data_IF_739739939907
#
_entry.id   IF_739739939907
#
_cell.length_a   1.000
_cell.length_b   1.000
_cell.length_c   1.000
_cell.angle_alpha   90.00
_cell.angle_beta   90.00
_cell.angle_gamma   90.00
#
_symmetry.space_group_name_H-M   'P 1'
#
loop_
_entity.id
_entity.type
_entity.pdbx_description
1 polymer ?
#
# COMPACT_ATOMS: atom_id res chain seq x y z
N UNK A 1 -5.29 -29.63 -24.71
CA UNK A 1 -4.81 -28.56 -24.01
C UNK A 1 -3.24 -27.93 -24.47
N UNK A 2 -3.31 -26.76 -25.85
CA UNK A 2 -1.96 -26.75 -26.17
C UNK A 2 -0.98 -26.17 -24.89
N UNK A 3 0.13 -26.66 -24.81
CA UNK A 3 0.59 -25.64 -23.70
C UNK A 3 1.49 -24.26 -24.40
N UNK A 4 1.44 -23.28 -24.39
CA UNK A 4 2.27 -22.44 -25.20
C UNK A 4 4.23 -22.23 -24.66
N UNK A 5 4.64 -22.05 -25.29
CA UNK A 5 6.48 -21.68 -25.00
C UNK A 5 6.17 -21.22 -23.58
N UNK A 6 5.57 -20.78 -23.39
CA UNK A 6 5.71 -19.64 -22.36
C UNK A 6 5.43 -20.64 -21.25
N UNK A 7 4.20 -21.38 -20.70
CA UNK A 7 3.80 -21.95 -20.08
C UNK A 7 4.62 -23.31 -19.80
N UNK A 8 5.31 -23.95 -20.65
CA UNK A 8 6.46 -24.78 -20.19
C UNK A 8 7.37 -24.06 -19.69
N UNK A 9 7.95 -22.77 -20.00
CA UNK A 9 9.11 -22.18 -19.48
C UNK A 9 8.72 -21.93 -17.89
N UNK A 10 7.50 -21.41 -17.86
CA UNK A 10 7.08 -21.51 -16.54
C UNK A 10 6.98 -22.66 -15.46
N UNK A 11 6.65 -23.64 -15.98
CA UNK A 11 6.74 -25.07 -15.36
C UNK A 11 8.07 -25.40 -14.92
N UNK A 12 8.86 -25.24 -15.76
CA UNK A 12 10.35 -25.67 -16.04
C UNK A 12 11.09 -24.82 -15.38
N UNK A 13 10.74 -23.61 -15.27
CA UNK A 13 11.40 -22.64 -14.02
C UNK A 13 11.11 -23.38 -12.89
N UNK A 14 9.69 -22.88 -12.75
CA UNK A 14 9.40 -23.59 -11.51
C UNK A 14 10.09 -25.13 -10.53
N UNK A 15 10.31 -26.02 -11.39
CA UNK A 15 10.83 -27.23 -11.35
C UNK A 15 12.20 -26.67 -10.33
N UNK A 16 12.82 -26.13 -12.03
CA UNK A 16 14.81 -25.79 -11.68
C UNK A 16 14.37 -24.95 -10.37
N UNK A 17 13.64 -23.94 -9.78
CA UNK A 17 14.15 -23.67 -8.84
C UNK A 17 13.67 -23.70 -7.39
N UNK A 18 12.22 -25.11 -7.39
CA UNK A 18 12.39 -25.47 -6.57
C UNK A 18 13.06 -26.92 -6.08
N UNK A 19 13.76 -27.28 -6.89
CA UNK A 19 14.70 -28.20 -6.72
C UNK A 19 16.20 -27.43 -6.29
N UNK A 20 16.53 -26.42 -6.76
CA UNK A 20 17.62 -25.48 -6.59
C UNK A 20 17.48 -24.76 -5.09
N UNK A 21 15.99 -24.85 -4.90
CA UNK A 21 15.69 -24.42 -2.92
C UNK A 21 15.82 -25.30 -2.30
N UNK A 22 15.59 -26.58 -2.16
CA UNK A 22 15.86 -27.92 -1.90
C UNK A 22 17.33 -28.73 -2.29
N UNK A 23 18.23 -27.91 -3.02
CA UNK A 23 20.02 -28.15 -2.96
C UNK A 23 20.03 -27.03 -1.69
N UNK A 24 19.94 -25.93 -1.96
CA UNK A 24 20.12 -24.86 -0.59
C UNK A 24 20.02 -24.80 0.67
N UNK A 25 18.62 -25.60 0.86
CA UNK A 25 18.12 -26.24 2.00
C UNK A 25 19.32 -27.52 2.72
N UNK A 26 19.69 -28.26 1.98
CA UNK A 26 20.24 -29.49 1.74
C UNK A 26 22.10 -29.09 1.95
N UNK A 27 22.56 -28.50 1.55
CA UNK A 27 23.94 -28.45 1.37
C UNK A 27 24.27 -26.78 2.42
N UNK A 28 23.08 -26.35 3.27
CA UNK A 28 23.33 -25.19 4.54
C UNK A 28 24.33 -23.38 3.99
N UNK A 29 23.72 -22.94 2.88
CA UNK A 29 24.20 -21.82 2.66
C UNK A 29 23.55 -20.80 2.86
N UNK A 30 24.23 -20.11 4.39
CA UNK A 30 24.00 -18.97 4.91
C UNK A 30 23.94 -17.50 4.29
N UNK A 31 23.65 -17.67 2.99
CA UNK A 31 24.37 -16.57 2.07
C UNK A 31 23.36 -15.43 2.00
N UNK A 32 22.17 -14.92 2.45
CA UNK A 32 21.05 -14.14 2.39
C UNK A 32 20.44 -13.61 3.00
N UNK A 33 21.12 -13.06 3.98
CA UNK A 33 20.03 -12.38 5.02
C UNK A 33 19.79 -11.17 4.59
N UNK A 34 20.63 -10.62 3.98
CA UNK A 34 19.83 -8.57 3.38
C UNK A 34 19.38 -8.79 2.64
N UNK A 35 18.76 -10.17 1.87
CA UNK A 35 17.69 -10.16 0.86
C UNK A 35 16.47 -10.14 1.73
N UNK A 36 16.15 -10.48 2.92
CA UNK A 36 14.57 -10.25 4.06
C UNK A 36 14.83 -9.24 3.90
N UNK A 37 15.69 -8.32 4.45
CA UNK A 37 15.85 -7.25 4.79
C UNK A 37 15.04 -5.79 3.74
N UNK A 38 15.43 -5.95 2.37
CA UNK A 38 14.53 -5.79 1.56
C UNK A 38 12.99 -6.27 1.70
N UNK A 39 12.85 -7.35 1.80
CA UNK A 39 11.44 -7.76 1.63
C UNK A 39 10.48 -6.90 3.00
N UNK A 40 11.27 -6.73 4.16
CA UNK A 40 10.86 -6.03 4.91
C UNK A 40 10.11 -4.64 4.97
N UNK A 41 11.34 -4.46 4.33
CA UNK A 41 11.30 -2.61 3.42
C UNK A 41 10.16 -2.92 2.44
N UNK A 42 10.01 -3.46 1.74
CA UNK A 42 9.22 -3.81 0.64
C UNK A 42 7.25 -3.97 1.37
N UNK A 43 7.48 -4.11 2.02
CA UNK A 43 6.16 -4.91 2.68
C UNK A 43 5.32 -3.50 3.56
N UNK A 44 6.49 -3.10 4.56
CA UNK A 44 6.34 -2.27 5.14
C UNK A 44 6.09 -0.93 4.44
N UNK A 45 6.48 -0.25 3.29
CA UNK A 45 6.48 0.96 2.84
C UNK A 45 4.84 0.85 2.38
N UNK A 46 4.26 -0.60 1.45
CA UNK A 46 3.20 -0.81 1.83
C UNK A 46 2.58 -0.74 2.30
N UNK A 47 3.00 -0.78 3.72
CA UNK A 47 1.58 -0.59 4.89
C UNK A 47 1.57 0.19 5.37
N UNK A 48 2.72 1.40 4.96
CA UNK A 48 2.47 2.97 5.64
C UNK A 48 1.11 3.11 4.66
N UNK A 49 1.61 2.81 2.94
CA UNK A 49 0.32 3.38 2.34
C UNK A 49 -0.90 3.13 2.24
N UNK A 50 -0.95 1.77 2.75
CA UNK A 50 -2.29 1.27 3.19
C UNK A 50 -2.72 1.62 4.33
N UNK A 51 -2.11 2.60 5.84
CA UNK A 51 -3.26 3.17 6.23
C UNK A 51 -4.20 4.15 6.21
N UNK A 52 -3.31 5.07 5.19
CA UNK A 52 -3.48 6.08 4.76
C UNK A 52 -5.58 5.91 3.90
N UNK A 53 -5.55 4.80 3.27
CA UNK A 53 -6.35 4.18 2.18
C UNK A 53 -7.19 3.55 3.30
N UNK A 54 -7.22 2.70 4.53
CA UNK A 54 -8.04 2.88 5.86
C UNK A 54 -8.17 3.75 6.40
N UNK A 55 -7.71 4.92 6.69
CA UNK A 55 -7.71 6.39 7.22
C UNK A 55 -9.18 6.56 6.48
N UNK A 56 -8.80 6.78 5.18
CA UNK A 56 -9.41 7.62 3.95
C UNK A 56 -11.04 6.61 3.99
N UNK A 57 -10.75 5.43 3.83
CA UNK A 57 -11.97 4.27 3.91
C UNK A 57 -12.94 4.93 5.31
N UNK A 58 -12.35 4.84 6.52
CA UNK A 58 -13.18 5.29 8.04
C UNK A 58 -13.96 6.49 7.95
N UNK A 59 -13.21 7.20 7.27
CA UNK A 59 -13.49 8.90 7.34
C UNK A 59 -15.06 8.61 6.35
N UNK A 60 -14.89 7.66 5.46
CA UNK A 60 -15.62 8.00 4.32
C UNK A 60 -17.10 7.20 4.94
N UNK A 61 -16.82 6.04 5.50
CA UNK A 61 -17.95 5.47 6.57
C UNK A 61 -18.25 6.51 7.61
N UNK A 62 -17.81 7.25 8.02
CA UNK A 62 -18.06 8.12 9.50
C UNK A 62 -19.22 8.81 8.38
N UNK A 63 -18.73 9.53 7.46
CA UNK A 63 -19.74 10.60 6.86
C UNK A 63 -20.54 9.96 6.37
N UNK A 64 -20.84 8.84 6.00
CA UNK A 64 -21.80 8.38 4.96
C UNK A 64 -22.96 8.21 6.13
N UNK A 65 -22.67 7.83 7.53
CA UNK A 65 -23.19 7.02 8.71
C UNK A 65 -24.18 8.53 8.85
N UNK A 66 -23.47 9.97 9.16
CA UNK A 66 -23.91 11.00 9.32
C UNK A 66 -24.21 12.14 8.21
N UNK A 67 -23.85 11.35 6.99
CA UNK A 67 -24.64 12.72 6.24
C UNK A 67 -25.56 13.33 5.88
N UNK A 68 -26.60 12.79 6.52
CA UNK A 68 -28.13 13.67 6.78
C UNK A 68 -27.98 14.53 7.71
N UNK A 69 -27.26 14.78 8.82
CA UNK A 69 -27.34 15.35 10.40
C UNK A 69 -26.34 16.52 9.93
N UNK A 70 -24.96 16.42 9.15
CA UNK A 70 -24.13 17.15 9.28
C UNK A 70 -24.20 18.83 8.40
N UNK A 71 -24.02 19.80 8.82
CA UNK A 71 -24.09 20.97 8.87
C UNK A 71 -22.77 21.44 7.55
N UNK A 72 -23.06 22.59 7.22
CA UNK A 72 -21.60 22.94 6.30
C UNK A 72 -20.32 22.88 7.71
N UNK A 73 -21.07 23.57 9.20
CA UNK A 73 -19.30 23.77 9.61
C UNK A 73 -18.88 22.06 10.04
N UNK A 74 -20.17 21.72 10.41
CA UNK A 74 -19.31 20.30 10.69
C UNK A 74 -18.67 19.52 9.63
N UNK A 75 -19.12 19.94 8.34
CA UNK A 75 -18.09 19.62 7.63
C UNK A 75 -16.43 19.93 7.22
N UNK A 76 -16.97 21.40 7.78
CA UNK A 76 -15.46 22.02 7.56
C UNK A 76 -14.36 21.20 8.74
N UNK A 77 -15.13 20.92 10.00
CA UNK A 77 -14.39 20.82 11.10
C UNK A 77 -14.12 19.06 10.47
N UNK A 78 -14.75 18.16 10.04
CA UNK A 78 -14.23 17.02 9.66
C UNK A 78 -13.04 16.85 8.54
N UNK A 79 -12.95 17.93 7.53
CA UNK A 79 -12.10 18.04 6.71
C UNK A 79 -10.44 18.88 7.59
N UNK A 80 -10.63 19.32 8.69
CA UNK A 80 -9.58 19.89 8.93
C UNK A 80 -8.90 18.52 10.17
N UNK A 81 -9.89 17.55 10.92
CA UNK A 81 -9.86 16.36 10.91
C UNK A 81 -8.68 15.42 10.17
N UNK A 82 -9.44 15.22 8.68
CA UNK A 82 -8.91 14.82 7.71
C UNK A 82 -7.47 15.20 7.59
N UNK A 83 -7.29 16.33 7.34
CA UNK A 83 -5.83 16.63 6.67
C UNK A 83 -5.01 16.07 8.42
N UNK A 84 -5.40 16.38 9.60
CA UNK A 84 -4.54 16.42 11.07
C UNK A 84 -4.18 14.90 11.25
N UNK A 85 -5.21 13.61 11.18
CA UNK A 85 -4.96 12.72 11.17
C UNK A 85 -3.65 12.14 10.40
N UNK A 86 -3.43 12.23 9.03
CA UNK A 86 -2.13 11.50 8.57
C UNK A 86 -0.71 12.42 9.02
N UNK A 87 -0.78 13.90 9.59
CA UNK A 87 0.14 14.65 9.79
C UNK A 87 0.75 13.74 11.13
N UNK A 88 -0.36 13.57 12.32
CA UNK A 88 -0.05 12.81 13.25
C UNK A 88 0.61 11.64 13.12
N UNK A 89 0.18 11.07 12.10
CA UNK A 89 0.34 9.53 12.06
C UNK A 89 2.17 9.98 11.66
N UNK A 90 2.54 10.77 10.46
CA UNK A 90 3.58 10.70 10.59
C UNK A 90 4.74 11.23 11.50
N UNK A 91 3.96 12.37 12.38
CA UNK A 91 4.58 12.59 14.03
C UNK A 91 4.89 11.21 14.86
N UNK A 92 4.22 10.15 14.66
CA UNK A 92 4.02 9.12 15.70
C UNK A 92 5.32 8.17 14.81
N UNK A 93 5.19 8.15 13.44
CA UNK A 93 6.31 7.27 12.83
C UNK A 93 7.41 7.98 13.20
N UNK A 94 8.10 9.07 13.13
CA UNK A 94 9.24 9.91 13.14
C UNK A 94 9.50 9.09 15.14
N UNK A 95 9.02 9.31 15.89
CA UNK A 95 8.55 9.07 17.13
C UNK A 95 8.83 7.90 17.30
N UNK A 96 8.27 6.57 16.60
CA UNK A 96 9.15 5.45 16.84
C UNK A 96 10.01 4.78 16.32
N UNK A 97 11.19 5.96 15.31
CA UNK A 97 12.45 5.38 14.54
C UNK A 97 12.90 6.11 15.51
N UNK A 98 12.67 7.15 16.23
CA UNK A 98 13.47 7.68 17.13
C UNK A 98 13.88 6.45 18.57
N UNK A 99 12.64 5.99 19.38
CA UNK A 99 12.05 5.41 19.99
C UNK A 99 13.20 4.02 19.88
N UNK A 100 12.98 3.54 18.42
CA UNK A 100 13.67 2.52 18.23
C UNK A 100 15.14 2.54 17.97
N UNK A 101 15.97 3.33 18.18
CA UNK A 101 17.30 3.96 18.28
C UNK A 101 17.82 3.40 19.52
N UNK A 102 16.78 3.79 20.04
CA UNK A 102 17.88 3.62 22.24
C UNK A 102 16.75 2.52 22.40
N UNK A 103 17.77 0.38 22.05
CA UNK A 103 17.57 -0.44 22.49
C UNK A 103 16.55 -0.24 24.08
N UNK A 104 15.34 -0.39 24.15
CA UNK A 104 14.73 -0.51 25.53
C UNK A 104 15.66 -2.03 26.02
N UNK A 105 16.85 -1.83 26.74
CA UNK A 105 17.60 -3.35 27.12
C UNK A 105 16.70 -4.32 27.95
N UNK A 106 15.68 -4.80 27.56
CA UNK A 106 14.97 -5.64 28.29
C UNK A 106 13.76 -6.68 26.94
N UNK A 107 13.51 -7.85 26.81
CA UNK A 107 12.71 -8.27 25.78
C UNK A 107 11.89 -8.11 27.08
N UNK A 108 10.89 -7.43 26.46
CA UNK A 108 9.23 -7.36 27.34
C UNK A 108 8.44 -8.95 26.96
N UNK A 109 8.75 -9.53 28.87
CA UNK A 109 7.43 -10.84 28.48
C UNK A 109 6.46 -10.66 29.17
N UNK A 110 5.50 -10.84 28.39
CA UNK A 110 3.72 -10.29 29.63
C UNK A 110 3.12 -9.83 28.14
N UNK A 111 2.08 -8.89 28.88
CA UNK A 111 1.08 -8.20 28.04
C UNK A 111 1.52 -7.98 26.78
N UNK A 112 2.51 -7.06 26.82
CA UNK A 112 3.00 -6.14 26.09
C UNK A 112 3.43 -6.63 24.90
N UNK A 113 4.05 -7.85 25.11
CA UNK A 113 4.98 -8.64 24.18
C UNK A 113 4.01 -9.42 23.33
N UNK A 114 2.53 -9.79 23.98
CA UNK A 114 1.40 -10.21 23.27
C UNK A 114 1.21 -9.04 22.51
N UNK A 115 1.08 -8.18 22.76
CA UNK A 115 0.19 -6.95 22.34
C UNK A 115 0.98 -6.58 20.87
N UNK A 116 2.91 -6.61 21.21
CA UNK A 116 3.44 -6.72 19.83
C UNK A 116 3.53 -7.32 19.04
N UNK A 117 3.33 -8.67 19.41
CA UNK A 117 3.45 -9.89 18.75
C UNK A 117 1.95 -9.72 17.88
N UNK A 118 1.19 -9.45 18.54
CA UNK A 118 -0.77 -9.24 18.07
C UNK A 118 -0.53 -8.62 16.65
N UNK A 119 -0.08 -7.13 17.19
CA UNK A 119 0.01 -5.93 16.55
C UNK A 119 1.08 -6.27 15.09
N UNK A 120 2.09 -6.52 15.10
CA UNK A 120 2.87 -7.26 13.98
C UNK A 120 2.32 -7.94 13.22
N UNK A 121 1.81 -9.24 13.82
CA UNK A 121 1.01 -10.42 12.49
C UNK A 121 -0.31 -9.84 12.30
N UNK A 122 -0.90 -8.86 12.60
CA UNK A 122 -1.89 -8.54 12.38
C UNK A 122 -1.53 -7.29 11.08
N UNK A 123 -0.96 -6.97 11.53
CA UNK A 123 -0.02 -5.69 10.63
C UNK A 123 0.46 -6.32 9.30
N UNK A 124 1.52 -7.70 9.12
CA UNK A 124 2.05 -7.99 8.22
C UNK A 124 0.72 -8.96 7.31
N UNK A 125 -0.19 -9.75 8.37
CA UNK A 125 -1.73 -10.19 7.69
C UNK A 125 -2.33 -9.28 7.01
N UNK A 126 -2.72 -8.62 7.58
CA UNK A 126 -3.83 -7.17 7.18
C UNK A 126 -3.59 -6.60 5.99
N UNK A 127 -1.63 -6.00 5.67
CA UNK A 127 -0.90 -5.84 4.89
C UNK A 127 -1.09 -6.29 3.54
N UNK A 128 -1.16 -7.98 3.51
CA UNK A 128 -0.65 -8.57 2.20
C UNK A 128 -2.08 -9.10 1.93
N UNK A 129 -3.08 -9.02 2.58
CA UNK A 129 -4.44 -9.47 2.55
C UNK A 129 -4.75 -8.26 1.30
N UNK A 130 -4.92 -6.96 2.48
CA UNK A 130 -5.36 -5.94 1.38
C UNK A 130 -4.72 -5.55 0.15
N UNK A 131 -3.27 -5.92 0.57
CA UNK A 131 -2.39 -5.49 -1.32
C UNK A 131 -2.45 -6.57 -2.19
N UNK A 132 -2.08 -7.55 -1.85
CA UNK A 132 -1.89 -8.85 -2.78
C UNK A 132 -3.21 -9.72 -2.67
N UNK A 133 -4.01 -10.45 -1.63
CA UNK A 133 -4.79 -10.98 -1.61
C UNK A 133 -6.06 -10.90 -2.33
N UNK A 134 -6.48 -9.86 -1.47
CA UNK A 134 -7.65 -9.33 -2.03
C UNK A 134 -7.97 -8.75 -3.82
N UNK A 135 -7.06 -7.84 -4.04
CA UNK A 135 -7.11 -7.42 -5.27
C UNK A 135 -6.71 -8.26 -6.55
N UNK A 136 -5.61 -9.92 -5.92
CA UNK A 136 -5.48 -10.37 -6.94
C UNK A 136 -6.72 -11.51 -7.25
N UNK A 137 -7.54 -11.86 -6.16
CA UNK A 137 -8.73 -12.53 -6.61
C UNK A 137 -9.50 -11.83 -6.80
N UNK A 138 -9.51 -10.08 -6.76
CA UNK A 138 -10.72 -9.55 -7.77
C UNK A 138 -10.24 -8.91 -9.37
N UNK A 139 -9.04 -9.29 -9.61
CA UNK A 139 -8.34 -9.20 -10.69
C UNK A 139 -8.13 -7.82 -11.26
N UNK A 140 -7.99 -6.67 -10.18
CA UNK A 140 -7.58 -5.13 -10.16
C UNK A 140 -5.82 -4.91 -10.23
N UNK A 141 -5.20 -5.52 -9.96
CA UNK A 141 -3.99 -5.64 -10.75
C UNK A 141 -3.55 -5.38 -12.00
N UNK A 142 -4.45 -6.23 -12.73
CA UNK A 142 -4.24 -5.88 -14.55
C UNK A 142 -4.55 -4.59 -14.44
N UNK A 143 -5.77 -4.03 -14.34
CA UNK A 143 -6.74 -2.69 -14.56
C UNK A 143 -6.15 -1.82 -13.86
N UNK A 144 -4.68 -2.05 -12.97
CA UNK A 144 -3.91 -0.84 -12.39
C UNK A 144 -2.48 -0.87 -13.34
N UNK A 145 -2.58 -1.63 -13.51
CA UNK A 145 -1.03 -1.67 -14.11
C UNK A 145 -0.77 -1.19 -16.11
N UNK A 146 -1.64 -2.25 -16.27
CA UNK A 146 -1.89 -1.30 -17.91
C UNK A 146 -2.34 -0.49 -18.35
N UNK A 147 -3.50 0.48 -17.50
CA UNK A 147 -3.29 1.35 -17.52
C UNK A 147 -5.11 1.45 -18.13
N UNK A 148 -5.48 0.33 -17.76
CA UNK A 148 -7.01 -0.12 -18.48
C UNK A 148 -7.61 -0.12 -20.00
N UNK A 149 -7.87 -0.87 -20.57
CA UNK A 149 -8.10 -1.06 -21.97
C UNK A 149 -9.44 0.48 -22.31
N UNK A 150 -9.31 0.77 -23.64
CA UNK A 150 -10.04 1.83 -24.14
C UNK A 150 -11.71 2.28 -23.44
N UNK A 151 -12.14 0.58 -22.98
CA UNK A 151 -13.64 0.53 -22.39
C UNK A 151 -13.55 1.57 -20.91
N UNK A 152 -12.31 0.71 -19.65
CA UNK A 152 -12.29 1.04 -18.99
C UNK A 152 -12.00 2.50 -18.74
N UNK A 153 -11.28 2.79 -19.89
CA UNK A 153 -10.91 4.65 -19.46
C UNK A 153 -12.54 5.48 -20.20
N UNK A 154 -13.02 5.06 -20.64
CA UNK A 154 -14.36 5.44 -20.98
C UNK A 154 -15.25 5.51 -20.06
N UNK A 155 -15.70 4.15 -18.93
CA UNK A 155 -16.56 3.96 -18.03
C UNK A 155 -15.88 4.81 -17.33
N UNK A 156 -14.58 5.13 -16.81
CA UNK A 156 -13.61 6.33 -15.36
C UNK A 156 -14.19 7.30 -16.27
N UNK A 157 -14.05 7.85 -17.07
CA UNK A 157 -14.21 9.14 -17.78
C UNK A 157 -15.99 9.75 -17.22
N UNK A 158 -17.19 8.59 -18.13
CA UNK A 158 -18.39 8.57 -17.56
C UNK A 158 -18.50 8.88 -16.25
N UNK A 159 -18.29 7.93 -15.53
CA UNK A 159 -18.37 8.03 -14.14
C UNK A 159 -17.94 9.31 -13.33
N UNK A 160 -16.17 9.87 -13.43
CA UNK A 160 -16.37 11.33 -13.47
C UNK A 160 -16.63 12.11 -13.72
N UNK A 161 -17.53 12.49 -15.04
CA UNK A 161 -18.55 13.41 -15.47
C UNK A 161 -19.43 13.10 -14.88
N UNK A 162 -19.97 11.81 -14.59
CA UNK A 162 -21.63 11.72 -13.73
C UNK A 162 -21.40 12.60 -11.74
N UNK A 163 -19.87 11.92 -11.43
CA UNK A 163 -19.57 12.59 -9.99
C UNK A 163 -19.61 13.69 -10.34
N UNK A 164 -18.94 14.81 -11.00
CA UNK A 164 -19.20 15.92 -11.38
C UNK A 164 -20.19 16.60 -11.43
N UNK A 165 -21.48 16.13 -11.81
CA UNK A 165 -22.57 16.52 -12.55
C UNK A 165 -23.08 16.04 -10.68
N UNK A 166 -23.03 15.42 -10.10
CA UNK A 166 -23.64 15.31 -9.08
C UNK A 166 -23.03 15.76 -7.72
N UNK A 167 -21.95 16.18 -7.95
CA UNK A 167 -21.34 17.06 -6.84
C UNK A 167 -22.04 18.34 -6.74
N UNK A 168 -22.21 18.88 -8.60
CA UNK A 168 -22.60 20.51 -8.35
C UNK A 168 -24.15 20.43 -7.93
N UNK A 169 -24.75 19.04 -8.55
CA UNK A 169 -26.73 18.94 -8.04
C UNK A 169 -26.21 19.02 -6.36
N UNK A 170 -25.74 18.10 -5.85
CA UNK A 170 -25.58 18.18 -4.15
C UNK A 170 -24.86 19.83 -3.70
N UNK A 171 -24.07 20.70 -4.11
CA UNK A 171 -23.34 21.60 -4.10
C UNK A 171 -24.41 22.73 -4.08
N UNK A 172 -26.13 22.63 -4.98
CA UNK A 172 -26.58 23.39 -5.44
C UNK A 172 -28.17 23.38 -4.53
N UNK A 173 -28.15 22.02 -4.26
CA UNK A 173 -28.95 22.06 -2.88
C UNK A 173 -28.77 21.92 -1.45
N UNK A 174 -27.43 22.61 -1.37
CA UNK A 174 -27.24 22.67 -0.45
C UNK A 174 -26.56 21.57 1.35
N UNK A 175 -26.31 20.52 0.39
CA UNK A 175 -26.01 19.20 0.53
C UNK A 175 -24.81 18.73 0.64
N UNK A 176 -23.79 19.77 1.62
CA UNK A 176 -22.24 19.97 1.25
C UNK A 176 -21.99 18.48 1.89
N UNK A 177 -22.54 17.47 2.98
CA UNK A 177 -21.57 16.13 3.47
C UNK A 177 -21.91 15.29 2.35
N UNK A 178 -22.80 14.86 1.08
CA UNK A 178 -23.15 14.10 0.13
C UNK A 178 -22.13 14.96 -1.00
N UNK A 179 -21.70 16.48 -1.42
CA UNK A 179 -20.74 16.58 -2.12
C UNK A 179 -19.77 15.96 -1.39
N UNK A 180 -19.30 16.04 -0.32
CA UNK A 180 -17.95 15.70 0.42
C UNK A 180 -17.58 14.44 0.27
N UNK A 181 -19.02 12.96 0.18
CA UNK A 181 -18.76 11.65 -0.15
C UNK A 181 -18.03 11.96 -0.96
N UNK A 182 -18.69 12.02 -1.99
CA UNK A 182 -18.33 12.01 -3.52
C UNK A 182 -16.77 12.15 -3.73
N UNK A 183 -15.71 13.55 -3.32
CA UNK A 183 -14.73 14.15 -3.10
C UNK A 183 -13.76 12.83 -2.27
N UNK A 184 -14.04 12.55 -1.30
CA UNK A 184 -13.49 11.06 -0.65
C UNK A 184 -13.81 9.91 -1.38
N UNK A 185 -14.53 9.38 -1.95
CA UNK A 185 -15.35 8.10 -2.81
C UNK A 185 -14.09 7.94 -4.05
N UNK A 186 -13.59 9.78 -4.64
CA UNK A 186 -12.76 9.75 -5.88
C UNK A 186 -11.42 9.62 -5.40
N UNK A 187 -10.87 9.57 -4.03
CA UNK A 187 -10.01 9.82 -3.37
C UNK A 187 -9.51 8.58 -3.11
N UNK A 188 -10.18 7.86 -2.55
CA UNK A 188 -10.48 6.23 -1.91
C UNK A 188 -9.99 5.36 -3.35
N UNK A 189 -10.79 5.70 -4.62
CA UNK A 189 -10.42 5.34 -6.15
C UNK A 189 -9.04 4.99 -6.74
N UNK A 190 -8.50 6.97 -5.94
CA UNK A 190 -7.26 6.96 -6.88
C UNK A 190 -6.26 6.02 -6.02
N UNK A 191 -6.26 6.80 -4.90
CA UNK A 191 -5.41 6.13 -3.57
C UNK A 191 -5.41 4.44 -4.06
N UNK A 192 -6.29 3.62 -4.47
CA UNK A 192 -5.88 2.34 -4.27
C UNK A 192 -6.09 1.85 -5.94
N UNK A 193 -5.95 2.39 -6.68
CA UNK A 193 -4.97 2.61 -8.16
C UNK A 193 -4.05 2.73 -7.64
N UNK A 194 -3.46 3.65 -6.90
CA UNK A 194 -1.86 4.37 -6.69
C UNK A 194 -1.45 3.02 -5.99
N UNK A 195 -2.26 2.57 -5.15
CA UNK A 195 -1.53 1.14 -3.91
C UNK A 195 -1.46 -0.04 -5.13
N UNK A 196 -2.39 -0.66 -5.97
CA UNK A 196 -2.21 -1.82 -7.24
C UNK A 196 -1.16 -1.11 -7.77
N UNK A 197 -0.33 0.13 -8.59
CA UNK A 197 0.24 0.34 -8.64
C UNK A 197 1.75 -0.05 -8.25
N UNK A 198 1.89 0.42 -6.98
CA UNK A 198 2.95 0.35 -6.06
C UNK A 198 2.89 -0.94 -5.58
N UNK A 199 1.82 -1.89 -5.58
CA UNK A 199 2.23 -3.68 -5.37
C UNK A 199 2.90 -3.77 -6.13
N UNK A 200 2.40 -4.26 -7.40
CA UNK A 200 3.00 -4.61 -8.83
C UNK A 200 4.08 -3.92 -9.12
N UNK A 201 4.96 -2.80 -8.91
CA UNK A 201 6.06 -2.02 -9.04
C UNK A 201 7.01 -2.94 -7.69
N UNK A 202 6.29 -3.32 -6.61
CA UNK A 202 7.15 -3.88 -5.38
C UNK A 202 7.37 -5.21 -5.47
N UNK A 203 6.78 -6.39 -6.31
CA UNK A 203 7.52 -7.52 -6.77
C UNK A 203 8.17 -7.63 -7.10
N UNK A 204 8.93 -6.69 -7.52
CA UNK A 204 10.74 -6.55 -7.82
C UNK A 204 11.34 -6.82 -6.67
N UNK A 205 11.32 -5.82 -5.90
CA UNK A 205 12.04 -5.94 -4.26
C UNK A 205 11.56 -7.08 -3.58
N UNK A 206 10.96 -7.69 -3.76
CA UNK A 206 9.61 -8.43 -2.80
C UNK A 206 10.23 -10.29 -3.44
N UNK A 207 10.66 -10.04 -4.72
CA UNK A 207 11.32 -11.00 -5.65
C UNK A 207 12.75 -11.41 -5.18
N UNK A 208 13.09 -10.14 -5.37
CA UNK A 208 14.90 -9.53 -4.48
C UNK A 208 14.55 -10.67 -2.85
N UNK A 209 14.09 -9.98 -2.46
CA UNK A 209 13.88 -10.00 -0.89
C UNK A 209 13.27 -11.43 -0.16
N UNK A 210 12.81 -12.41 -1.42
CA UNK A 210 12.60 -13.90 -1.46
C UNK A 210 13.12 -14.73 -2.12
N UNK A 211 14.53 -14.24 -2.40
CA UNK A 211 15.64 -14.85 -2.69
C UNK A 211 16.09 -16.45 -1.98
N UNK A 212 16.10 -16.32 -0.68
CA UNK A 212 15.28 -17.58 0.01
C UNK A 212 15.09 -18.60 -0.13
N UNK A 213 13.86 -18.22 -0.95
CA UNK A 213 13.07 -19.05 -1.50
C UNK A 213 12.54 -18.66 -3.17
N UNK A 214 13.71 -19.24 -3.61
CA UNK A 214 13.77 -19.43 -5.01
C UNK A 214 12.47 -19.54 -5.81
N UNK A 215 11.29 -20.51 -5.97
CA UNK A 215 10.01 -20.83 -6.16
C UNK A 215 9.48 -19.47 -6.53
N UNK A 216 9.43 -18.71 -5.05
CA UNK A 216 8.58 -17.51 -4.64
C UNK A 216 8.85 -16.06 -5.75
N UNK A 217 10.55 -15.76 -5.56
CA UNK A 217 11.49 -15.23 -6.87
C UNK A 217 10.90 -15.53 -7.39
N UNK A 218 10.56 -16.15 -8.63
CA UNK A 218 10.55 -16.81 -9.85
C UNK A 218 9.22 -16.56 -10.59
N UNK A 219 8.40 -16.77 -9.50
CA UNK A 219 7.01 -16.11 -9.59
C UNK A 219 6.82 -14.80 -9.69
N UNK A 220 7.87 -14.19 -8.56
CA UNK A 220 6.88 -12.75 -8.76
C UNK A 220 8.34 -12.08 -9.72
N UNK A 221 8.91 -12.47 -10.65
CA UNK A 221 9.60 -11.91 -11.65
C UNK A 221 9.21 -12.17 -12.71
N UNK A 222 8.56 -13.32 -13.13
CA UNK A 222 7.40 -13.68 -14.26
C UNK A 222 6.70 -12.89 -14.53
N UNK A 223 5.31 -12.67 -12.96
CA UNK A 223 4.63 -12.24 -12.99
C UNK A 223 4.62 -10.48 -13.94
N UNK A 224 5.89 -10.20 -12.76
CA UNK A 224 6.20 -8.79 -13.08
C UNK A 224 6.47 -8.57 -14.66
N UNK A 225 7.31 -8.96 -15.33
CA UNK A 225 7.61 -9.44 -16.68
C UNK A 225 6.71 -9.49 -17.71
N UNK A 226 5.39 -10.16 -17.42
CA UNK A 226 4.23 -10.43 -18.07
C UNK A 226 3.38 -9.51 -17.91
N UNK A 227 3.39 -8.48 -16.87
CA UNK A 227 2.66 -7.63 -16.86
C UNK A 227 3.06 -5.98 -17.18
N UNK A 228 4.43 -5.74 -17.32
CA UNK A 228 5.22 -4.55 -17.84
C UNK A 228 5.75 -5.25 -19.11
N UNK A 229 6.39 -5.74 -19.41
CA UNK A 229 7.16 -6.70 -20.76
C UNK A 229 6.35 -6.99 -22.11
N UNK A 230 5.63 -7.67 -21.70
CA UNK A 230 4.79 -8.75 -22.23
C UNK A 230 3.21 -7.93 -22.64
N UNK A 231 2.41 -6.92 -22.20
CA UNK A 231 1.40 -6.87 -22.15
C UNK A 231 0.33 -7.83 -21.93
N UNK A 232 0.60 -9.22 -21.64
CA UNK A 232 -0.28 -10.44 -21.71
C UNK A 232 -1.08 -10.40 -20.26
N UNK A 233 -2.36 -10.73 -20.47
CA UNK A 233 -2.65 -11.48 -19.09
C UNK A 233 -2.18 -12.59 -18.40
N UNK A 234 -1.73 -12.47 -17.51
CA UNK A 234 -1.24 -13.60 -16.76
C UNK A 234 -2.76 -14.56 -16.33
N UNK A 235 -2.49 -16.09 -16.47
CA UNK A 235 -3.22 -17.06 -16.86
C UNK A 235 -3.60 -17.48 -15.07
N UNK A 236 -4.32 -18.24 -15.03
CA UNK A 236 -5.40 -18.49 -13.94
C UNK A 236 -4.55 -18.78 -12.82
N UNK A 237 -3.52 -20.27 -13.18
CA UNK A 237 -2.88 -20.30 -12.07
C UNK A 237 -1.27 -19.36 -12.04
N UNK A 238 -0.83 -19.07 -12.72
CA UNK A 238 0.09 -18.29 -12.44
C UNK A 238 0.10 -16.97 -11.38
N UNK A 239 -1.75 -16.73 -11.09
CA UNK A 239 -2.13 -15.68 -10.25
C UNK A 239 -2.42 -16.43 -9.20
N UNK A 240 -3.00 -17.79 -8.62
CA UNK A 240 -2.90 -18.60 -8.09
C UNK A 240 -1.31 -18.95 -7.35
N UNK A 241 -0.32 -19.21 -7.84
CA UNK A 241 1.20 -18.96 -8.09
C UNK A 241 1.06 -17.86 -7.08
N UNK A 242 1.25 -16.39 -7.33
CA UNK A 242 1.74 -15.28 -6.93
C UNK A 242 0.44 -15.29 -5.63
N UNK A 243 -0.76 -15.60 -5.83
CA UNK A 243 -1.23 -15.90 -4.21
C UNK A 243 -0.78 -16.85 -3.08
N UNK A 244 -0.70 -17.46 -3.40
CA UNK A 244 0.23 -18.87 -2.63
C UNK A 244 1.50 -18.34 -2.52
N UNK A 245 2.55 -18.02 -3.07
CA UNK A 245 3.35 -17.51 -2.54
C UNK A 245 3.47 -16.52 -1.65
N UNK A 246 2.35 -15.33 -1.64
CA UNK A 246 2.51 -14.68 -0.85
C UNK A 246 1.82 -14.80 0.51
N UNK A 247 0.52 -15.80 0.24
CA UNK A 247 0.51 -16.19 1.38
C UNK A 247 1.56 -16.84 2.11
N UNK A 248 2.29 -17.55 1.65
CA UNK A 248 3.82 -18.60 2.37
C UNK A 248 4.70 -17.76 2.86
N UNK A 249 4.94 -16.17 2.27
CA UNK A 249 5.63 -14.97 2.44
C UNK A 249 4.90 -14.57 4.12
N UNK A 250 3.84 -14.25 4.19
CA UNK A 250 3.15 -13.68 5.23
C UNK A 250 3.23 -14.86 6.47
N UNK A 251 2.77 -16.01 6.21
CA UNK A 251 3.62 -17.26 7.15
C UNK A 251 4.82 -17.45 7.72
N UNK A 252 5.62 -17.56 7.05
CA UNK A 252 7.26 -17.37 7.21
C UNK A 252 7.32 -16.18 7.79
N UNK A 253 7.16 -15.14 7.78
CA UNK A 253 7.52 -13.67 8.12
C UNK A 253 6.86 -13.42 9.68
N UNK A 254 5.74 -13.81 9.84
CA UNK A 254 5.12 -14.13 11.05
C UNK A 254 5.55 -15.22 12.08
N UNK A 255 5.92 -16.51 11.66
CA UNK A 255 6.56 -17.57 12.00
C UNK A 255 8.08 -17.06 12.58
N UNK A 256 8.77 -16.24 11.56
CA UNK A 256 9.98 -16.17 11.82
C UNK A 256 10.35 -15.29 13.19
N UNK A 257 8.95 -14.28 13.37
CA UNK A 257 9.01 -13.29 14.26
C UNK A 257 8.65 -14.39 15.83
N UNK A 258 7.65 -15.24 15.70
CA UNK A 258 7.43 -15.73 16.97
C UNK A 258 8.52 -17.03 17.19
N UNK A 259 9.21 -17.33 16.35
CA UNK A 259 10.03 -18.67 16.85
C UNK A 259 11.72 -17.98 16.91
N UNK A 260 11.68 -16.31 17.24
CA UNK A 260 13.03 -15.77 17.00
C UNK A 260 14.35 -17.11 16.24
N UNK A 261 13.91 -16.96 14.98
CA UNK A 261 14.30 -17.97 14.44
C UNK A 261 15.43 -16.67 13.18
N UNK A 262 16.54 -17.59 13.20
CA UNK A 262 18.04 -17.06 12.57
C UNK A 262 17.59 -15.47 11.41
N UNK A 263 16.34 -16.16 10.52
CA UNK A 263 16.16 -14.64 10.11
C UNK A 263 15.50 -13.74 10.85
N UNK A 264 14.94 -13.61 11.77
CA UNK A 264 14.35 -12.45 12.41
C UNK A 264 15.55 -11.85 13.33
N UNK A 265 16.33 -12.55 14.15
CA UNK A 265 17.68 -12.31 14.70
C UNK A 265 18.97 -11.40 13.45
N UNK A 266 19.11 -11.86 12.95
CA UNK A 266 19.86 -11.13 11.37
C UNK A 266 19.36 -9.28 10.91
N UNK A 267 18.32 -9.69 11.31
CA UNK A 267 17.69 -8.18 10.43
C UNK A 267 17.15 -7.58 12.10
N UNK A 268 17.25 -7.83 13.22
CA UNK A 268 16.79 -7.17 14.47
C UNK A 268 17.41 -5.53 13.98
N UNK A 269 19.10 -5.52 14.27
CA UNK A 269 19.93 -4.40 14.31
C UNK A 269 19.01 -3.44 13.11
N UNK A 270 18.53 -3.82 12.16
CA UNK A 270 18.17 -3.19 11.08
C UNK A 270 16.78 -2.64 10.90
N UNK A 271 16.13 -2.96 12.04
CA UNK A 271 14.29 -2.59 12.16
C UNK A 271 14.23 -1.45 12.25
N UNK A 272 15.06 -0.47 12.25
CA UNK A 272 15.03 1.11 12.50
C UNK A 272 15.01 1.95 10.77
N UNK A 273 15.25 0.97 10.09
CA UNK A 273 15.51 1.07 8.58
C UNK A 273 14.41 0.55 8.06
N UNK A 274 13.51 -0.60 8.51
CA UNK A 274 12.27 -0.66 8.36
C UNK A 274 10.97 0.22 8.75
N UNK A 275 11.06 0.94 9.86
CA UNK A 275 10.08 2.27 10.05
C UNK A 275 10.52 3.41 9.21
N UNK A 276 11.72 3.37 8.39
CA UNK A 276 12.14 4.20 7.65
C UNK A 276 11.50 4.22 6.57
N UNK A 277 11.25 3.27 5.52
CA UNK A 277 10.17 2.44 4.98
C UNK A 277 8.83 2.96 5.17
N UNK A 278 8.45 2.72 6.50
CA UNK A 278 7.32 2.30 6.90
C UNK A 278 6.42 4.42 6.87
N UNK A 279 7.72 4.89 7.55
CA UNK A 279 7.48 6.42 7.17
C UNK A 279 7.15 7.39 6.12
N UNK A 280 8.00 6.54 4.90
CA UNK A 280 8.24 6.99 3.92
C UNK A 280 6.55 6.67 2.93
N UNK A 281 6.50 5.38 3.27
CA UNK A 281 5.11 4.67 2.95
C UNK A 281 3.31 5.93 3.44
N UNK A 282 3.75 6.55 4.54
CA UNK A 282 2.83 7.55 5.11
C UNK A 282 2.75 8.37 4.59
N UNK A 283 4.23 8.98 4.41
CA UNK A 283 4.16 10.61 3.50
C UNK A 283 3.80 10.06 2.44
N UNK A 284 4.10 9.32 1.39
CA UNK A 284 4.13 9.20 0.10
C UNK A 284 2.81 9.57 -0.41
N UNK A 285 1.71 8.42 0.72
CA UNK A 285 0.29 8.43 0.61
C UNK A 285 -0.16 9.63 1.35
N UNK A 286 0.21 10.46 1.94
CA UNK A 286 -0.56 11.20 2.69
C UNK A 286 0.00 12.95 1.64
N UNK A 287 0.51 12.33 0.73
CA UNK A 287 0.95 13.77 -0.43
C UNK A 287 0.21 13.44 -1.42
N UNK A 288 0.04 12.59 -1.70
CA UNK A 288 -1.24 11.73 -3.20
C UNK A 288 -2.58 12.11 -2.19
N UNK A 289 -2.74 12.06 -1.23
CA UNK A 289 -4.17 12.23 -0.74
C UNK A 289 -4.42 13.72 -0.54
N UNK A 290 -3.24 14.41 -0.01
CA UNK A 290 -3.64 15.85 -0.19
C UNK A 290 -3.40 16.81 -1.46
N UNK A 291 -2.58 16.45 -2.29
CA UNK A 291 -2.73 16.63 -3.51
C UNK A 291 -3.87 16.47 -3.99
N UNK A 292 -4.61 15.64 -4.21
CA UNK A 292 -5.97 14.66 -4.87
C UNK A 292 -6.78 15.82 -4.29
N UNK A 293 -6.98 15.76 -3.17
CA UNK A 293 -8.04 16.21 -1.97
C UNK A 293 -7.94 18.08 -2.75
N UNK A 294 -6.96 18.74 -2.58
CA UNK A 294 -6.63 20.18 -2.63
C UNK A 294 -7.08 20.18 -4.24
N UNK A 295 -6.57 19.57 -5.41
CA UNK A 295 -7.53 19.30 -6.68
C UNK A 295 -9.18 19.46 -6.77
N UNK A 296 -9.89 18.40 -5.61
CA UNK A 296 -10.97 18.35 -6.20
C UNK A 296 -11.76 19.22 -5.54
N UNK A 297 -11.26 19.97 -4.49
CA UNK A 297 -11.97 21.47 -4.01
C UNK A 297 -11.88 22.01 -5.35
N UNK A 298 -10.97 22.09 -6.29
CA UNK A 298 -10.77 23.38 -7.15
C UNK A 298 -10.05 24.13 -6.97
N UNK A 299 -8.87 24.25 -5.47
CA UNK A 299 -7.93 24.74 -5.17
C UNK A 299 -6.75 24.15 -5.13
N UNK A 300 -6.36 24.98 -7.27
CA UNK A 300 -4.97 24.93 -7.67
C UNK A 300 -3.85 25.20 -6.67
N UNK A 301 -2.90 24.45 -6.94
CA UNK A 301 -1.55 24.87 -6.12
C UNK A 301 -1.05 26.50 -6.59
N UNK A 302 -1.68 26.75 -7.65
CA UNK A 302 -1.44 28.31 -7.81
C UNK A 302 -2.22 29.34 -7.37
N UNK A 303 -3.21 28.82 -7.12
CA UNK A 303 -4.12 30.02 -5.96
C UNK A 303 -3.74 29.62 -4.34
N UNK A 304 -3.23 28.95 -3.88
CA UNK A 304 -2.77 28.39 -2.72
C UNK A 304 -1.45 29.45 -2.79
N UNK A 305 -0.19 29.47 -4.19
CA UNK A 305 0.49 30.64 -4.21
C UNK A 305 0.35 31.29 -4.65
N UNK A 306 -0.52 31.96 -4.96
CA UNK A 306 -1.49 33.24 -4.99
C UNK A 306 -1.74 33.77 -3.99
N UNK A 307 -2.23 32.98 -3.21
CA UNK A 307 -3.18 33.63 -1.56
C UNK A 307 -1.78 34.01 -0.62
N UNK A 308 -0.36 32.92 -0.37
CA UNK A 308 0.50 32.94 0.01
C UNK A 308 1.41 34.12 -0.50
N UNK A 309 1.72 34.88 -1.58
CA UNK A 309 2.24 35.61 -2.34
C UNK A 309 1.45 37.04 -1.85
N UNK A 310 0.22 36.89 -2.20
CA UNK A 310 -0.73 38.26 -1.08
C UNK A 310 -0.86 38.46 0.17
N UNK A 311 -0.46 37.13 0.67
CA UNK A 311 -0.10 37.26 2.56
C UNK A 311 1.45 38.18 2.55
N UNK A 312 2.19 37.70 1.83
CA UNK A 312 3.68 37.94 1.69
C UNK A 312 3.50 39.68 1.03
N UNK A 313 2.54 40.07 0.48
CA UNK A 313 2.64 40.88 0.02
C UNK A 313 2.14 42.46 1.04
N UNK A 314 1.21 41.63 1.42
CA UNK A 314 0.40 42.49 2.58
C UNK A 314 1.53 42.57 4.12
N UNK A 315 2.19 41.73 4.01
CA UNK A 315 3.32 41.85 5.33
C UNK A 315 4.72 42.92 5.00
N UNK A 316 4.26 43.57 4.08
CA UNK A 316 5.54 44.39 3.27
C UNK A 316 4.86 45.67 3.45
N UNK A 317 3.52 46.09 3.45
CA UNK A 317 3.54 47.19 3.41
C UNK A 317 2.86 48.17 4.52
N UNK A 318 3.22 46.87 5.85
CA UNK A 318 3.08 47.75 7.20
C UNK A 318 4.44 47.95 7.66
#
# INVERSE_FOLDING_TARGET
MKLDKFDIFYIIGLIGTTVFMIWLLLFGTTVLLFSNLIFFWAAKLLSGFGLILTVTTAFLFILDLIADKIGEKEVRIFIIIQIIIPVLLIIFGIYRIISSLTPSGTPDTGFAYIMDLALYIFGIASITLSLYIVPLIKEEFEDAATGGGLFTRIKRGAKNVGRKVKKKYFAFRKQYAKAHIQDQTTLKEILTIWRHKLAVYLLIPIGIGSLLFPPITFISIVFWIKIFITDDDPKVYERIGLLVSMIFMVFIASLSYLLEWEFYTAIAQYTWTIEIFYLIGIIGSTIIFIYQFAQLKGVTLLDVKAKIGEIGAKGEED
#
